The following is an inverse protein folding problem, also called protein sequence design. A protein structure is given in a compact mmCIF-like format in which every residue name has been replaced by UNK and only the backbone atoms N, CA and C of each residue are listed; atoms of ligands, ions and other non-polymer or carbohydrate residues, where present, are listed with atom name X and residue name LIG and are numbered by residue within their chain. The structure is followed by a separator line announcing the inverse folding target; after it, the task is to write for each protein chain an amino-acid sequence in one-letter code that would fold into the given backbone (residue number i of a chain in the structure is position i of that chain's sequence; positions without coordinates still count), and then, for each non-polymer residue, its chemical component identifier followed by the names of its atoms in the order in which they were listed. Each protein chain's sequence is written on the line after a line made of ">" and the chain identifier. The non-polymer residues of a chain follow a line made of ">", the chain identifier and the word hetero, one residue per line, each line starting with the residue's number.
data_IF_488591069759
#
_entry.id   IF_488591069759
#
_cell.length_a   1.000
_cell.length_b   1.000
_cell.length_c   1.000
_cell.angle_alpha   90.00
_cell.angle_beta   90.00
_cell.angle_gamma   90.00
#
_symmetry.space_group_name_H-M   'P 1'
#
loop_
_entity.id
_entity.type
_entity.pdbx_description
1 polymer ?
#
# COMPACT_ATOMS: atom_id res chain seq x y z
N UNK A 1 -18.47 41.71 -33.01
CA UNK A 1 -18.40 41.31 -31.75
C UNK A 1 -18.36 40.04 -31.31
N UNK A 2 -17.41 39.74 -30.61
CA UNK A 2 -16.68 38.46 -30.07
C UNK A 2 -17.32 38.74 -28.05
N UNK A 3 -19.06 37.88 -27.78
CA UNK A 3 -19.01 38.39 -26.30
C UNK A 3 -18.29 37.04 -26.25
N UNK A 4 -17.30 37.88 -24.92
CA UNK A 4 -16.28 37.02 -24.12
C UNK A 4 -16.87 36.51 -23.10
N UNK A 5 -17.63 35.11 -22.99
CA UNK A 5 -18.35 35.39 -21.33
C UNK A 5 -17.69 34.45 -20.73
N UNK A 6 -16.89 35.34 -19.89
CA UNK A 6 -16.56 35.49 -18.43
C UNK A 6 -16.88 34.45 -17.70
N UNK A 7 -16.24 33.18 -17.73
CA UNK A 7 -17.38 32.58 -17.12
C UNK A 7 -16.24 32.29 -15.28
N UNK A 8 -17.05 32.71 -14.40
CA UNK A 8 -16.26 33.29 -13.12
C UNK A 8 -15.88 31.58 -12.51
N UNK A 9 -14.66 31.80 -12.28
CA UNK A 9 -13.82 30.36 -11.72
C UNK A 9 -14.61 30.85 -9.58
N UNK A 10 -15.18 29.79 -9.79
CA UNK A 10 -15.85 29.15 -8.25
C UNK A 10 -14.73 28.06 -7.72
N UNK A 11 -14.84 28.19 -6.35
CA UNK A 11 -14.40 27.90 -5.54
C UNK A 11 -14.95 26.03 -4.76
N UNK A 12 -14.95 25.61 -5.57
CA UNK A 12 -15.33 24.22 -5.13
C UNK A 12 -15.45 23.09 -3.89
N UNK A 13 -15.97 23.12 -2.71
CA UNK A 13 -15.46 22.68 -1.57
C UNK A 13 -15.67 20.94 -1.36
N UNK A 14 -15.16 20.27 -0.67
CA UNK A 14 -15.58 19.29 -0.33
C UNK A 14 -16.37 18.79 0.49
N UNK A 15 -17.69 18.55 0.27
CA UNK A 15 -18.85 18.24 1.27
C UNK A 15 -19.07 16.90 1.73
N UNK A 16 -18.74 15.76 1.01
CA UNK A 16 -18.38 14.24 1.74
C UNK A 16 -17.15 13.96 1.25
N UNK A 17 -16.76 12.77 1.87
CA UNK A 17 -15.53 11.78 1.18
C UNK A 17 -15.96 10.69 1.76
N UNK A 18 -16.30 9.55 1.09
CA UNK A 18 -16.42 8.44 0.49
C UNK A 18 -15.30 7.39 0.55
N UNK A 19 -14.97 6.31 0.95
CA UNK A 19 -14.39 5.42 1.53
C UNK A 19 -14.67 4.31 0.23
N UNK A 20 -14.53 3.16 -0.51
CA UNK A 20 -14.86 1.91 -1.21
C UNK A 20 -13.52 1.01 -0.84
N UNK A 21 -14.10 -0.20 -0.10
CA UNK A 21 -13.09 -1.29 0.00
C UNK A 21 -13.79 -2.01 -1.02
N UNK A 22 -13.11 -2.29 -2.40
CA UNK A 22 -13.87 -3.01 -3.15
C UNK A 22 -13.56 -4.72 -3.01
N UNK A 23 -14.15 -6.01 -3.61
CA UNK A 23 -13.50 -7.27 -4.01
C UNK A 23 -12.90 -7.49 -4.74
N UNK A 24 -11.37 -7.87 -4.75
CA UNK A 24 -10.92 -7.62 -5.80
C UNK A 24 -11.25 -9.29 -6.64
N UNK A 25 -11.97 -10.19 -6.33
CA UNK A 25 -12.54 -10.83 -7.15
C UNK A 25 -13.66 -11.17 -8.02
N UNK A 26 -14.37 -9.54 -7.61
CA UNK A 26 -15.94 -9.53 -7.99
C UNK A 26 -15.47 -8.25 -8.91
N UNK A 27 -16.42 -8.53 -10.29
CA UNK A 27 -16.66 -6.99 -11.10
C UNK A 27 -17.21 -5.97 -10.81
N UNK A 28 -18.46 -6.49 -10.06
CA UNK A 28 -18.63 -5.23 -9.46
C UNK A 28 -18.94 -5.68 -7.75
N UNK A 29 -18.52 -4.57 -7.39
CA UNK A 29 -18.92 -4.49 -5.63
C UNK A 29 -20.24 -4.22 -4.95
N UNK A 30 -20.79 -5.11 -4.38
CA UNK A 30 -21.84 -4.89 -3.51
C UNK A 30 -21.50 -4.07 -1.73
N UNK A 31 -21.56 -3.12 -1.84
CA UNK A 31 -21.79 -2.64 -0.67
C UNK A 31 -22.66 -2.78 0.60
N UNK A 32 -21.91 -4.08 1.30
CA UNK A 32 -22.90 -4.43 2.40
C UNK A 32 -22.69 -4.04 3.93
N UNK A 33 -21.69 -3.29 3.64
CA UNK A 33 -21.27 -2.69 5.48
C UNK A 33 -20.49 -1.34 5.60
N UNK A 34 -21.04 -0.15 6.12
CA UNK A 34 -21.25 0.83 6.40
C UNK A 34 -20.91 1.55 7.35
N UNK A 35 -19.30 2.15 7.62
CA UNK A 35 -19.16 2.64 8.74
C UNK A 35 -18.77 4.04 8.73
N UNK A 36 -19.38 4.56 9.49
CA UNK A 36 -19.05 6.55 9.56
C UNK A 36 -17.92 6.30 10.57
N UNK A 37 -16.50 7.03 9.86
CA UNK A 37 -15.67 7.43 11.29
C UNK A 37 -15.05 8.88 10.90
N UNK A 38 -15.30 9.80 12.39
CA UNK A 38 -15.33 11.21 11.97
C UNK A 38 -16.09 11.78 10.68
N UNK A 39 -15.59 12.18 9.46
CA UNK A 39 -16.25 13.21 8.27
C UNK A 39 -15.86 12.05 7.16
N UNK A 40 -15.67 10.69 7.67
CA UNK A 40 -15.47 9.95 6.24
C UNK A 40 -16.39 8.85 6.50
N UNK A 41 -17.02 8.09 5.18
CA UNK A 41 -17.67 7.53 5.19
C UNK A 41 -16.70 6.44 4.26
N UNK A 42 -16.85 4.74 5.19
CA UNK A 42 -16.46 3.77 4.76
C UNK A 42 -17.56 3.14 4.53
N UNK A 43 -16.86 2.26 3.08
CA UNK A 43 -18.11 1.28 2.74
C UNK A 43 -17.35 0.65 2.76
N UNK A 44 -17.61 -1.04 2.37
CA UNK A 44 -17.18 -2.23 2.40
C UNK A 44 -17.69 -3.05 1.66
N UNK A 45 -17.43 -4.17 0.95
CA UNK A 45 -18.02 -5.24 0.16
C UNK A 45 -17.86 -6.28 1.19
N UNK A 46 -18.77 -6.89 1.66
CA UNK A 46 -18.81 -7.35 3.23
C UNK A 46 -18.16 -7.04 4.17
N UNK A 47 -17.84 -7.61 5.11
CA UNK A 47 -17.09 -7.07 6.47
C UNK A 47 -15.74 -6.52 6.07
N UNK A 48 -15.78 -5.26 6.80
CA UNK A 48 -14.71 -4.14 6.94
C UNK A 48 -13.62 -4.86 7.64
N UNK A 49 -12.33 -4.97 6.91
CA UNK A 49 -11.27 -6.00 7.19
C UNK A 49 -9.99 -5.21 7.86
N UNK A 50 -10.59 -4.24 8.01
CA UNK A 50 -9.26 -2.59 8.37
C UNK A 50 -9.72 -2.19 9.39
N UNK A 51 -9.13 -1.42 10.31
CA UNK A 51 -9.44 -0.70 11.42
C UNK A 51 -9.70 0.77 10.78
N UNK A 52 -10.71 1.59 11.00
CA UNK A 52 -11.16 2.97 10.75
C UNK A 52 -10.11 3.83 10.89
N UNK A 53 -9.55 4.03 11.42
CA UNK A 53 -8.63 5.03 11.61
C UNK A 53 -7.49 5.13 10.92
N UNK A 54 -6.86 3.29 10.84
CA UNK A 54 -5.86 3.66 9.83
C UNK A 54 -5.89 4.21 8.14
N UNK A 55 -7.27 3.76 8.13
CA UNK A 55 -7.93 4.31 6.84
C UNK A 55 -8.12 6.03 6.73
N UNK A 56 -8.73 5.89 7.55
CA UNK A 56 -8.90 7.23 8.01
C UNK A 56 -7.56 8.14 7.90
N UNK A 57 -6.19 7.56 8.14
CA UNK A 57 -4.99 8.67 8.86
C UNK A 57 -4.51 8.85 7.31
N UNK A 58 -5.00 7.93 6.51
CA UNK A 58 -4.21 8.15 4.77
C UNK A 58 -5.46 8.99 4.20
N UNK A 59 -6.45 9.72 4.21
CA UNK A 59 -7.39 10.65 4.07
C UNK A 59 -6.88 12.06 4.36
N UNK A 60 -6.29 12.67 3.48
CA UNK A 60 -5.65 14.02 3.38
C UNK A 60 -6.40 15.39 3.24
N UNK A 61 -7.65 14.55 2.46
CA UNK A 61 -8.64 15.07 2.05
C UNK A 61 -9.68 15.48 3.23
N UNK A 62 -10.10 17.40 3.37
CA UNK A 62 -11.04 17.25 4.19
C UNK A 62 -12.29 17.79 3.92
N UNK A 63 -13.50 17.47 4.68
CA UNK A 63 -14.49 18.02 4.34
C UNK A 63 -14.82 19.58 4.54
N UNK A 64 -15.45 20.25 4.16
CA UNK A 64 -15.87 21.46 4.27
C UNK A 64 -14.42 22.41 3.57
N UNK A 65 -13.63 21.96 3.09
CA UNK A 65 -12.19 22.64 2.72
C UNK A 65 -12.50 22.96 1.36
N UNK A 66 -11.93 23.62 0.55
CA UNK A 66 -11.99 23.75 -0.84
C UNK A 66 -10.90 22.58 -1.57
N UNK A 67 -11.23 22.07 -2.72
CA UNK A 67 -10.62 20.93 -3.16
C UNK A 67 -9.42 21.25 -3.57
N UNK A 68 -8.34 20.58 -2.99
CA UNK A 68 -6.87 20.56 -3.10
C UNK A 68 -6.04 19.25 -4.00
N UNK A 69 -4.92 19.59 -5.34
CA UNK A 69 -4.92 18.37 -5.96
C UNK A 69 -3.71 17.84 -4.90
N UNK A 70 -3.15 18.85 -4.12
CA UNK A 70 -1.90 18.22 -3.18
C UNK A 70 -2.62 17.47 -2.02
N UNK A 71 -3.67 17.81 -1.51
CA UNK A 71 -4.37 16.33 -0.64
C UNK A 71 -4.71 15.49 -1.49
N UNK A 72 -5.21 15.38 -2.65
CA UNK A 72 -5.30 13.96 -3.55
C UNK A 72 -4.50 13.21 -3.78
N UNK A 73 -3.34 14.91 -4.15
CA UNK A 73 -2.21 13.57 -4.82
C UNK A 73 -1.45 12.66 -3.32
N UNK A 74 -0.95 13.46 -2.39
CA UNK A 74 -1.21 13.03 -1.06
C UNK A 74 -2.14 11.87 -0.63
N UNK A 75 -3.35 11.87 -0.72
CA UNK A 75 -4.09 10.46 -0.29
C UNK A 75 -3.63 9.57 -1.19
N UNK A 76 -3.88 9.51 -2.66
CA UNK A 76 -3.26 8.57 -3.56
C UNK A 76 -1.53 8.46 -3.41
N UNK A 77 -1.25 9.33 -3.00
CA UNK A 77 0.58 8.72 -2.75
C UNK A 77 0.88 7.62 -1.21
N UNK A 78 -0.23 8.13 -0.46
CA UNK A 78 0.04 7.07 1.02
C UNK A 78 -0.81 5.64 0.89
N UNK A 79 -1.65 5.61 -0.27
CA UNK A 79 -2.55 4.17 -0.25
C UNK A 79 -1.97 3.44 -1.36
N UNK A 80 -1.10 3.89 -2.15
CA UNK A 80 0.07 3.67 -2.84
C UNK A 80 1.18 3.03 -2.32
N UNK A 81 1.63 3.54 -1.67
CA UNK A 81 3.18 3.69 -0.79
C UNK A 81 2.86 1.63 0.34
N UNK A 82 1.02 2.01 0.55
CA UNK A 82 1.17 0.77 1.37
C UNK A 82 1.52 -0.25 0.88
N UNK A 83 1.39 0.10 -0.13
CA UNK A 83 1.53 -1.99 -1.35
C UNK A 83 0.35 -3.11 -0.49
N UNK A 84 -0.71 -2.26 -0.14
CA UNK A 84 -1.69 -3.61 0.14
C UNK A 84 -2.88 -3.34 -0.92
N UNK A 85 -2.78 -2.61 -1.43
CA UNK A 85 -3.84 -2.40 -1.96
C UNK A 85 -3.10 -2.21 -3.68
N UNK A 86 -4.54 -2.38 -4.68
CA UNK A 86 -4.23 -2.63 -6.27
C UNK A 86 -4.55 -1.10 -6.97
N UNK A 87 -3.80 -0.12 -7.20
CA UNK A 87 -4.51 1.27 -7.77
C UNK A 87 -5.75 2.11 -7.53
N UNK A 88 -5.11 2.50 -6.17
CA UNK A 88 -6.09 3.54 -5.11
C UNK A 88 -6.67 4.49 -6.76
N UNK A 89 -7.86 5.40 -6.25
CA UNK A 89 -8.78 6.04 -7.52
C UNK A 89 -9.27 6.47 -6.58
N UNK A 90 -9.44 8.25 -6.84
CA UNK A 90 -9.89 9.09 -6.32
C UNK A 90 -10.81 10.26 -7.46
N UNK A 91 -12.26 9.93 -7.37
CA UNK A 91 -12.73 10.90 -8.16
C UNK A 91 -13.60 11.78 -7.24
N UNK A 92 -13.94 13.34 -8.35
CA UNK A 92 -15.06 13.99 -7.50
C UNK A 92 -15.91 13.92 -8.27
N UNK A 93 -16.92 13.93 -7.76
CA UNK A 93 -18.64 14.74 -8.39
C UNK A 93 -19.12 15.47 -7.42
N UNK A 94 -20.04 16.20 -8.59
CA UNK A 94 -20.49 17.28 -7.84
C UNK A 94 -21.99 16.47 -6.92
N UNK A 95 -22.23 17.32 -5.82
CA UNK A 95 -23.13 17.38 -4.23
C UNK A 95 -24.37 17.22 -5.24
N UNK A 96 -25.47 16.49 -5.93
CA UNK A 96 -26.60 16.51 -6.03
C UNK A 96 -27.02 17.73 -5.28
N UNK A 97 -26.98 17.79 -4.13
CA UNK A 97 -27.56 19.12 -2.88
C UNK A 97 -26.47 20.46 -3.22
N UNK A 98 -25.89 20.31 -3.53
CA UNK A 98 -25.11 21.45 -3.78
C UNK A 98 -23.99 21.64 -5.10
N UNK A 99 -24.47 22.72 -5.89
CA UNK A 99 -23.65 22.49 -7.44
C UNK A 99 -22.59 23.40 -7.45
N UNK A 100 -22.33 23.65 -5.68
CA UNK A 100 -20.57 24.43 -5.51
C UNK A 100 -19.94 23.04 -4.79
N UNK A 101 -20.54 22.10 -4.57
CA UNK A 101 -19.93 20.95 -3.43
C UNK A 101 -19.37 19.99 -4.13
N UNK A 102 -18.33 18.90 -3.99
CA UNK A 102 -17.77 18.15 -3.70
C UNK A 102 -18.15 17.03 -3.78
N UNK A 103 -18.19 15.75 -3.56
CA UNK A 103 -18.12 14.49 -2.89
C UNK A 103 -17.26 13.58 -3.49
N UNK A 104 -15.73 13.88 -2.66
CA UNK A 104 -14.57 12.50 -3.60
C UNK A 104 -15.17 11.01 -2.67
N UNK A 105 -15.22 10.49 -3.99
CA UNK A 105 -14.50 9.15 -3.82
C UNK A 105 -13.52 8.10 -4.16
N UNK A 106 -13.51 7.73 -2.57
CA UNK A 106 -11.86 7.02 -2.72
C UNK A 106 -11.82 5.99 -2.85
N UNK A 107 -11.62 4.90 -4.22
CA UNK A 107 -11.73 3.26 -4.20
C UNK A 107 -10.25 2.71 -4.26
N UNK A 108 -10.58 1.88 -3.36
CA UNK A 108 -9.20 0.67 -2.62
C UNK A 108 -9.41 -0.75 -2.98
N UNK A 109 -8.74 -0.98 -3.91
CA UNK A 109 -8.84 -2.95 -4.33
C UNK A 109 -7.88 -3.38 -3.53
N UNK A 110 -8.24 -3.99 -2.56
CA UNK A 110 -7.27 -4.92 -1.65
C UNK A 110 -5.97 -5.86 -2.84
N UNK A 111 -5.27 -6.28 -2.28
CA UNK A 111 -3.87 -7.08 -2.75
C UNK A 111 -4.90 -8.38 -2.07
N UNK A 112 -4.22 -9.61 -3.08
CA UNK A 112 -4.54 -10.88 -1.80
C UNK A 112 -3.40 -10.59 -0.66
N UNK A 113 -4.14 -11.37 0.24
CA UNK A 113 -3.75 -11.08 1.47
C UNK A 113 -2.54 -12.17 1.50
N UNK A 114 -2.02 -13.08 0.75
CA UNK A 114 -0.74 -13.96 0.70
C UNK A 114 -0.42 -13.92 -0.70
N UNK A 115 1.37 -13.64 -0.93
CA UNK A 115 1.86 -14.10 -1.89
C UNK A 115 2.77 -15.09 -1.88
N UNK A 116 3.51 -15.87 -2.15
CA UNK A 116 4.87 -16.46 -2.04
C UNK A 116 5.76 -16.62 -3.27
N UNK A 117 6.63 -16.12 -2.97
CA UNK A 117 8.03 -15.78 -4.25
C UNK A 117 9.05 -16.91 -3.99
N UNK A 118 9.71 -16.71 -5.09
CA UNK A 118 10.76 -17.73 -5.12
C UNK A 118 11.89 -16.99 -6.32
N UNK A 119 12.95 -16.89 -5.66
CA UNK A 119 14.05 -16.23 -6.26
C UNK A 119 14.95 -17.36 -6.95
N UNK A 120 15.84 -17.18 -8.03
CA UNK A 120 17.05 -18.05 -8.37
C UNK A 120 17.84 -17.00 -8.98
N UNK A 121 19.35 -16.73 -8.66
CA UNK A 121 20.48 -16.47 -8.81
C UNK A 121 21.46 -17.24 -9.06
N UNK A 122 21.83 -16.67 -10.09
CA UNK A 122 23.45 -17.27 -10.82
C UNK A 122 24.31 -16.05 -10.27
N UNK A 123 25.68 -15.93 -9.96
CA UNK A 123 26.59 -15.34 -9.51
C UNK A 123 28.04 -15.17 -9.79
N UNK A 124 28.62 -14.67 -10.52
CA UNK A 124 30.07 -14.83 -10.59
C UNK A 124 30.54 -13.28 -10.24
N UNK A 125 31.59 -13.92 -9.41
CA UNK A 125 32.61 -12.26 -9.28
C UNK A 125 34.02 -12.67 -8.87
N UNK A 126 34.93 -12.45 -8.58
CA UNK A 126 36.43 -11.53 -8.60
C UNK A 126 36.65 -13.19 -7.22
N UNK A 127 35.92 -13.44 -6.11
CA UNK A 127 35.94 -13.73 -5.12
C UNK A 127 35.55 -15.44 -5.50
N UNK A 128 33.73 -15.16 -6.04
CA UNK A 128 33.12 -16.18 -5.82
C UNK A 128 33.51 -16.75 -7.89
N UNK A 129 34.11 -17.71 -7.95
CA UNK A 129 33.81 -17.90 -9.72
C UNK A 129 32.94 -18.67 -9.95
N UNK A 130 31.78 -19.27 -9.13
CA UNK A 130 30.59 -19.74 -9.67
C UNK A 130 29.90 -19.62 -8.29
N UNK A 131 27.99 -19.37 -8.65
CA UNK A 131 27.10 -19.48 -7.43
C UNK A 131 26.46 -19.37 -7.92
N UNK A 132 25.08 -20.16 -7.37
CA UNK A 132 23.55 -20.48 -7.11
C UNK A 132 23.36 -20.30 -5.90
N UNK A 133 21.94 -19.15 -5.91
CA UNK A 133 21.19 -19.01 -4.69
C UNK A 133 19.63 -19.42 -5.03
N UNK A 134 19.20 -19.92 -3.99
CA UNK A 134 17.59 -20.25 -4.20
C UNK A 134 17.28 -19.32 -3.12
N UNK A 135 16.00 -18.36 -3.56
CA UNK A 135 15.40 -17.69 -2.57
C UNK A 135 13.50 -18.23 -1.99
N UNK A 136 13.67 -18.06 -1.30
CA UNK A 136 11.76 -18.02 -1.23
C UNK A 136 11.59 -16.98 -0.40
N UNK A 137 10.42 -16.34 -0.69
CA UNK A 137 9.36 -15.36 0.15
C UNK A 137 7.88 -15.59 0.56
N UNK A 138 7.56 -15.48 1.87
CA UNK A 138 6.06 -15.22 2.13
C UNK A 138 5.67 -13.66 2.70
N UNK A 139 4.50 -13.36 1.75
CA UNK A 139 4.39 -12.05 2.48
C UNK A 139 3.00 -12.13 2.59
N UNK A 140 2.71 -12.03 3.64
CA UNK A 140 1.13 -11.68 4.31
C UNK A 140 0.72 -10.29 4.97
N UNK A 141 -0.20 -9.61 4.06
CA UNK A 141 -0.45 -8.50 4.12
C UNK A 141 -1.91 -8.26 4.86
N UNK A 142 -2.20 -6.98 5.85
CA UNK A 142 -2.84 -6.61 6.47
C UNK A 142 -2.64 -7.65 7.46
N UNK A 143 -1.97 -7.91 8.54
CA UNK A 143 -1.86 -9.09 9.51
C UNK A 143 -2.41 -8.36 10.44
N UNK A 144 -2.42 -7.34 10.97
CA UNK A 144 -3.37 -6.99 12.79
C UNK A 144 -3.91 -6.23 11.69
N UNK A 145 -4.75 -5.98 10.57
CA UNK A 145 -5.86 -5.18 10.31
C UNK A 145 -5.51 -3.88 10.24
N UNK A 146 -4.44 -3.47 10.60
CA UNK A 146 -3.67 -1.74 10.65
C UNK A 146 -3.03 -1.74 9.18
N UNK A 147 -3.19 -2.74 8.13
CA UNK A 147 -2.32 -2.03 7.12
C UNK A 147 -0.71 -3.01 7.35
N UNK A 148 -0.76 -3.56 8.14
CA UNK A 148 0.74 -4.34 8.30
C UNK A 148 1.05 -4.71 7.47
N UNK A 149 2.20 -5.38 7.31
CA UNK A 149 3.05 -6.27 6.31
C UNK A 149 4.46 -6.93 6.83
N UNK A 150 3.93 -8.10 6.74
CA UNK A 150 4.32 -9.25 7.40
C UNK A 150 5.24 -9.90 5.79
N UNK A 151 6.71 -10.12 5.92
CA UNK A 151 7.29 -10.90 5.30
C UNK A 151 8.41 -11.92 5.64
N UNK A 152 8.72 -12.91 5.29
CA UNK A 152 9.43 -13.81 5.89
C UNK A 152 10.03 -14.21 4.83
N UNK A 153 11.27 -14.33 4.69
CA UNK A 153 12.35 -15.11 3.53
C UNK A 153 13.38 -15.92 3.92
N UNK A 154 13.75 -16.71 3.05
CA UNK A 154 14.58 -17.88 2.95
C UNK A 154 15.83 -17.79 1.95
N UNK A 155 16.93 -17.99 2.12
CA UNK A 155 18.06 -17.72 0.86
C UNK A 155 18.97 -19.02 1.05
N UNK A 156 19.55 -19.90 0.29
CA UNK A 156 20.08 -20.81 0.16
C UNK A 156 21.27 -20.25 -0.79
N UNK A 157 22.47 -20.45 -0.56
CA UNK A 157 23.43 -20.06 -1.53
C UNK A 157 24.40 -21.24 -1.52
N UNK A 158 25.16 -21.71 -2.97
CA UNK A 158 26.04 -22.87 -3.03
C UNK A 158 26.92 -22.49 -3.90
N UNK A 159 28.41 -22.18 -3.75
CA UNK A 159 29.51 -21.67 -4.89
C UNK A 159 30.49 -22.43 -5.00
N UNK A 160 31.14 -22.01 -5.53
CA UNK A 160 32.65 -22.29 -6.22
C UNK A 160 33.85 -20.95 -5.53
N UNK A 161 34.67 -21.55 -5.01
CA UNK A 161 35.74 -20.38 -4.73
C UNK A 161 37.01 -20.78 -5.17
N UNK A 162 37.22 -19.04 -6.41
CA UNK A 162 39.01 -19.52 -6.76
C UNK A 162 40.02 -20.07 -6.34
N UNK A 163 40.39 -20.04 -5.15
CA UNK A 163 41.00 -20.50 -4.14
C UNK A 163 41.49 -21.68 -3.86
N UNK A 164 40.41 -22.66 -4.26
CA UNK A 164 40.17 -24.36 -3.58
C UNK A 164 39.76 -25.16 -5.33
N UNK A 165 39.30 -24.22 -6.45
CA UNK A 165 39.44 -24.97 -7.55
C UNK A 165 41.01 -25.81 -7.94
N UNK A 166 42.22 -25.46 -7.07
CA UNK A 166 43.53 -26.02 -7.59
C UNK A 166 44.33 -26.65 -6.68
N UNK A 167 43.14 -27.24 -5.57
CA UNK A 167 43.55 -28.17 -4.33
C UNK A 167 42.61 -29.62 -3.82
N UNK A 168 41.27 -29.36 -4.50
CA UNK A 168 40.47 -30.53 -3.54
C UNK A 168 39.08 -30.92 -4.60
N UNK A 169 38.88 -31.77 -4.61
CA UNK A 169 37.64 -32.88 -5.74
C UNK A 169 36.52 -31.98 -5.54
N UNK A 170 36.20 -31.52 -4.74
CA UNK A 170 34.93 -30.84 -3.72
C UNK A 170 35.20 -29.21 -4.87
N UNK A 171 33.61 -29.45 -6.26
CA UNK A 171 33.87 -28.15 -6.92
C UNK A 171 33.19 -27.38 -6.02
N UNK A 172 32.06 -27.23 -5.15
CA UNK A 172 31.20 -26.79 -4.52
C UNK A 172 31.95 -26.48 -2.99
N UNK A 173 32.77 -25.35 -2.44
CA UNK A 173 32.75 -25.33 -1.32
C UNK A 173 32.66 -23.69 -0.39
N UNK A 174 31.46 -23.51 -1.09
CA UNK A 174 30.37 -22.20 -0.47
C UNK A 174 29.00 -23.14 0.18
N UNK A 175 28.95 -22.70 0.94
CA UNK A 175 27.32 -22.58 1.61
C UNK A 175 26.77 -22.01 2.42
N UNK A 176 25.77 -21.61 2.11
CA UNK A 176 25.31 -20.00 2.91
C UNK A 176 23.93 -20.34 2.76
N UNK A 177 23.33 -20.16 4.49
CA UNK A 177 21.88 -20.32 4.40
C UNK A 177 21.41 -19.41 5.44
N UNK A 178 20.13 -18.48 5.09
CA UNK A 178 19.77 -17.34 5.64
C UNK A 178 18.50 -17.06 5.55
N UNK A 179 17.82 -16.47 7.05
CA UNK A 179 16.59 -15.97 6.90
C UNK A 179 16.55 -14.69 7.62
N UNK A 180 15.49 -14.06 6.67
CA UNK A 180 14.71 -12.98 7.37
C UNK A 180 13.71 -12.55 7.91
N UNK A 181 13.14 -11.90 8.69
CA UNK A 181 11.43 -11.92 9.11
C UNK A 181 11.63 -10.06 9.17
N UNK A 182 10.77 -9.53 8.68
CA UNK A 182 10.40 -7.99 8.13
C UNK A 182 9.31 -8.03 9.01
N UNK A 183 8.60 -7.02 9.44
CA UNK A 183 7.50 -6.30 10.09
C UNK A 183 7.34 -5.03 9.27
N UNK A 184 6.37 -4.36 8.63
CA UNK A 184 6.06 -3.13 8.06
C UNK A 184 4.95 -2.72 8.68
N UNK A 185 4.77 -1.48 9.53
CA UNK A 185 3.83 -0.94 10.13
C UNK A 185 3.93 0.85 9.58
N UNK A 186 2.86 0.55 8.70
CA UNK A 186 3.04 2.08 7.69
C UNK A 186 2.68 3.41 8.77
N UNK A 187 2.76 3.32 10.36
CA UNK A 187 2.33 4.39 11.00
C UNK A 187 4.10 4.47 11.90
N UNK A 188 4.17 5.68 12.42
CA UNK A 188 4.45 5.68 13.71
C UNK A 188 3.93 5.32 14.88
N UNK A 189 4.48 4.48 15.33
CA UNK A 189 4.43 3.67 16.49
C UNK A 189 5.45 4.48 17.80
N UNK A 190 5.02 5.35 18.61
CA UNK A 190 5.69 6.01 19.41
C UNK A 190 5.37 5.22 20.94
N UNK A 191 6.36 4.39 21.37
CA UNK A 191 6.30 3.66 22.56
C UNK A 191 5.41 4.96 24.16
N UNK A 192 5.97 5.81 23.90
CA UNK A 192 5.13 6.82 25.11
C UNK A 192 4.03 7.72 24.28
N UNK A 193 2.73 7.11 25.13
CA UNK A 193 2.13 8.33 25.25
C UNK A 193 2.19 9.11 26.63
N UNK A 194 3.46 10.34 25.79
CA UNK A 194 3.33 10.94 26.68
C UNK A 194 2.56 13.12 26.15
N UNK A 195 2.36 13.89 26.88
CA UNK A 195 1.85 15.08 26.53
C UNK A 195 2.97 15.92 25.80
N UNK A 196 4.20 15.44 25.41
CA UNK A 196 5.17 15.92 25.14
C UNK A 196 5.02 16.79 23.33
N UNK A 197 4.22 16.81 22.67
CA UNK A 197 4.03 17.51 21.23
C UNK A 197 2.81 18.37 21.52
N UNK A 198 2.83 19.28 21.61
CA UNK A 198 2.27 20.27 21.34
C UNK A 198 2.25 21.16 20.18
#
# INVERSE_FOLDING_TARGET
>A
QNNIVEIPYVVQKVNKIKLFIEDPNKEFSVYTDTIQFNSLTILSDGKLNYKPKTLASGVFIKEGLPYSDQDRSNTYRYFSDLRIFKYPNIDFSTDPKDSLGLISSIYLTPREPFSVGFDLDLSHSNIQFFGISLGSSVISRNVFKGTETLELGLKGTIGASKDVADKSDDFFNIFEFGGDLKLRIPRMIFPFNGPLIK
#
